data_IF_165699311501
#
_entry.id   IF_165699311501
#
_cell.length_a   1.000
_cell.length_b   1.000
_cell.length_c   1.000
_cell.angle_alpha   90.00
_cell.angle_beta   90.00
_cell.angle_gamma   90.00
#
_symmetry.space_group_name_H-M   'P 1'
#
loop_
_entity.id
_entity.type
_entity.pdbx_description
1 polymer ?
#
# COMPACT_ATOMS: atom_id res chain seq x y z
N UNK A 1 -2.13 26.17 19.99
CA UNK A 1 -2.41 25.64 18.82
C UNK A 1 -0.80 25.50 17.56
N UNK A 2 0.12 24.77 18.72
CA UNK A 2 1.19 24.07 17.76
C UNK A 2 1.44 22.33 17.98
N UNK A 3 0.94 21.93 18.82
CA UNK A 3 0.98 20.87 19.10
C UNK A 3 -0.37 19.44 17.98
N UNK A 4 -1.46 20.18 17.59
CA UNK A 4 -1.72 19.35 16.57
C UNK A 4 -1.23 19.33 15.18
N UNK A 5 -0.76 19.97 14.56
CA UNK A 5 0.38 20.20 13.47
C UNK A 5 1.79 18.86 13.54
N UNK A 6 2.00 18.93 14.57
CA UNK A 6 2.80 17.93 14.97
C UNK A 6 2.94 16.70 14.51
N UNK A 7 2.17 16.82 15.54
CA UNK A 7 0.91 14.94 15.83
C UNK A 7 0.45 14.96 14.63
N UNK A 8 -0.36 14.93 14.22
CA UNK A 8 -0.21 15.29 12.37
C UNK A 8 0.32 14.96 11.45
N UNK A 9 1.56 15.75 11.25
CA UNK A 9 2.97 15.53 10.88
C UNK A 9 3.50 14.19 10.80
N UNK A 10 3.52 13.52 12.18
CA UNK A 10 4.12 12.00 12.34
C UNK A 10 3.36 11.56 12.02
N UNK A 11 2.19 11.12 12.31
CA UNK A 11 1.49 10.07 11.91
C UNK A 11 1.35 9.94 10.63
N UNK A 12 1.39 11.38 9.66
CA UNK A 12 1.54 11.04 7.88
C UNK A 12 2.71 10.78 7.72
N UNK A 13 3.76 10.72 8.42
CA UNK A 13 5.64 10.53 8.24
C UNK A 13 5.48 8.72 8.72
N UNK A 14 4.50 8.64 9.28
CA UNK A 14 4.79 7.11 10.08
C UNK A 14 3.65 6.11 8.81
N UNK A 15 2.42 7.03 8.44
CA UNK A 15 2.37 5.95 7.68
C UNK A 15 2.65 5.83 6.16
N UNK A 16 3.60 6.76 6.04
CA UNK A 16 4.39 7.19 4.47
C UNK A 16 5.26 6.03 4.53
N UNK A 17 5.88 6.57 5.57
CA UNK A 17 6.99 4.96 5.89
C UNK A 17 6.63 3.25 5.90
N UNK A 18 5.06 3.08 6.90
CA UNK A 18 4.37 1.80 6.74
C UNK A 18 3.95 1.44 4.79
N UNK A 19 3.66 2.52 4.23
CA UNK A 19 3.58 2.28 2.86
C UNK A 19 4.94 1.79 1.91
N UNK A 20 6.10 2.63 2.22
CA UNK A 20 7.28 2.31 1.86
C UNK A 20 7.81 1.11 2.13
N UNK A 21 7.63 0.56 3.17
CA UNK A 21 7.56 -0.94 3.83
C UNK A 21 6.98 -2.04 3.26
N UNK A 22 5.53 -1.56 3.23
CA UNK A 22 4.86 -2.73 3.24
C UNK A 22 4.95 -2.91 1.36
N UNK A 23 5.31 -2.08 0.89
CA UNK A 23 5.63 -1.87 -0.83
C UNK A 23 7.34 -2.53 -0.90
N UNK A 24 7.92 -2.13 -0.28
CA UNK A 24 9.40 -2.93 -0.23
C UNK A 24 9.46 -4.91 -0.02
N UNK A 25 8.72 -5.29 0.88
CA UNK A 25 8.28 -6.50 1.23
C UNK A 25 7.51 -7.16 -0.21
N UNK A 26 6.43 -6.39 -0.81
CA UNK A 26 5.42 -6.49 -1.35
C UNK A 26 6.31 -7.15 -2.95
N UNK A 27 7.46 -6.11 -3.05
CA UNK A 27 8.17 -6.51 -4.60
C UNK A 27 9.40 -7.50 -4.01
N UNK A 28 9.65 -8.09 -2.85
CA UNK A 28 10.49 -9.04 -1.89
C UNK A 28 9.60 -10.32 -2.60
N UNK A 29 8.55 -10.52 -2.08
CA UNK A 29 7.49 -11.15 -2.14
C UNK A 29 7.17 -11.22 -3.82
N UNK A 30 7.08 -10.78 -4.33
CA UNK A 30 6.85 -11.45 -6.02
C UNK A 30 7.80 -11.48 -6.43
N UNK A 31 9.35 -10.78 -6.44
CA UNK A 31 10.36 -11.56 -6.65
C UNK A 31 10.71 -13.27 -6.09
N UNK A 32 10.86 -13.55 -5.15
CA UNK A 32 10.25 -14.68 -4.53
C UNK A 32 9.69 -15.49 -5.03
N UNK A 33 8.08 -14.77 -5.28
CA UNK A 33 7.46 -15.73 -6.05
C UNK A 33 7.90 -16.03 -7.85
N UNK A 34 8.26 -14.90 -8.47
CA UNK A 34 9.04 -15.63 -9.71
C UNK A 34 10.13 -16.62 -9.91
N UNK A 35 10.97 -16.50 -8.41
CA UNK A 35 12.23 -17.31 -8.39
C UNK A 35 11.68 -18.65 -7.31
N UNK A 36 10.23 -18.62 -8.04
CA UNK A 36 9.71 -20.55 -7.20
C UNK A 36 9.84 -20.53 -5.48
N UNK A 37 10.21 -19.27 -4.74
CA UNK A 37 10.75 -19.80 -3.65
C UNK A 37 9.52 -19.22 -2.62
N UNK A 38 8.62 -18.31 -2.92
CA UNK A 38 7.58 -17.78 -2.31
C UNK A 38 5.98 -18.28 -2.28
N UNK A 39 5.98 -18.37 -0.73
CA UNK A 39 4.40 -18.96 -0.91
C UNK A 39 3.86 -18.14 -1.18
N UNK A 40 2.03 -18.42 -1.67
CA UNK A 40 1.26 -17.68 -2.29
C UNK A 40 0.86 -16.26 -1.35
N UNK A 41 0.49 -17.51 0.32
CA UNK A 41 0.50 -16.48 1.73
C UNK A 41 1.38 -15.10 1.62
N UNK A 42 1.89 -15.39 1.44
CA UNK A 42 3.30 -13.92 1.87
C UNK A 42 2.87 -13.34 0.53
N UNK A 43 2.85 -13.55 -0.68
CA UNK A 43 2.70 -12.71 -1.56
C UNK A 43 1.13 -11.69 -1.63
N UNK A 44 -0.08 -13.01 -1.10
CA UNK A 44 -1.02 -11.87 -0.82
C UNK A 44 -0.89 -11.01 0.41
N UNK A 45 -0.66 -11.57 1.41
CA UNK A 45 -0.47 -10.80 2.98
C UNK A 45 0.46 -9.82 3.06
N UNK A 46 1.90 -9.86 1.83
CA UNK A 46 2.07 -8.27 1.58
C UNK A 46 1.27 -6.90 1.27
N UNK A 47 0.68 -8.02 -0.19
CA UNK A 47 0.19 -7.46 -1.32
C UNK A 47 -1.18 -6.61 -0.19
N UNK A 48 -2.04 -7.46 0.37
CA UNK A 48 -2.96 -6.53 1.65
C UNK A 48 -2.35 -5.93 2.35
N UNK A 49 -1.36 -5.93 3.04
CA UNK A 49 -0.76 -4.69 3.46
C UNK A 49 -0.31 -3.60 3.47
N UNK A 50 -0.03 -3.70 1.83
CA UNK A 50 0.32 -2.22 0.74
C UNK A 50 -1.34 -1.37 0.55
N UNK A 51 -2.14 -2.02 0.30
CA UNK A 51 -3.25 -1.70 0.36
C UNK A 51 -3.68 -0.65 1.57
N UNK A 52 -3.41 -1.71 2.71
CA UNK A 52 -4.51 -1.34 4.05
C UNK A 52 -3.50 -0.43 4.31
N UNK A 53 -2.19 -0.16 4.56
CA UNK A 53 -1.40 1.44 4.85
C UNK A 53 -1.61 2.43 4.16
N UNK A 54 -1.85 1.78 2.55
CA UNK A 54 -2.41 3.17 1.46
C UNK A 54 -3.64 3.73 1.82
N UNK A 55 -4.45 3.02 2.38
CA UNK A 55 -5.81 3.69 2.84
C UNK A 55 -5.39 3.99 3.90
N UNK A 56 -4.77 3.61 5.05
CA UNK A 56 -4.17 4.65 5.96
C UNK A 56 -3.44 5.75 6.14
N UNK A 57 -2.65 6.16 4.84
CA UNK A 57 -2.18 6.90 5.27
C UNK A 57 -2.85 8.32 3.75
N UNK A 58 -4.04 7.64 2.91
CA UNK A 58 -5.35 8.54 2.34
C UNK A 58 -5.96 8.98 3.53
N UNK A 59 -6.33 8.52 5.06
CA UNK A 59 -7.24 8.56 5.63
C UNK A 59 -6.11 10.18 6.36
N UNK A 60 -5.28 9.91 6.65
CA UNK A 60 -4.34 10.81 7.85
C UNK A 60 -3.82 12.22 6.67
N UNK A 61 -4.15 11.40 5.57
CA UNK A 61 -3.64 12.78 4.43
C UNK A 61 -5.35 14.07 4.15
N UNK A 62 -6.27 12.77 4.31
CA UNK A 62 -8.13 13.88 4.62
C UNK A 62 -8.28 14.51 5.53
N UNK A 63 -7.18 14.32 6.89
CA UNK A 63 -7.68 14.66 7.97
C UNK A 63 -7.15 16.39 8.20
N UNK A 64 -6.05 16.57 7.20
CA UNK A 64 -5.84 18.25 7.24
C UNK A 64 -5.54 18.63 5.60
N UNK A 65 -5.89 17.61 4.42
CA UNK A 65 -5.95 17.89 2.95
C UNK A 65 -7.07 18.34 2.87
N UNK A 66 -7.13 19.69 2.12
CA UNK A 66 -8.14 19.45 1.65
C UNK A 66 -8.68 18.52 0.37
N UNK A 67 -9.94 18.87 0.23
CA UNK A 67 -10.13 17.12 -0.19
C UNK A 67 -10.39 17.45 -2.34
N UNK A 68 -10.76 18.61 -2.52
CA UNK A 68 -10.45 19.20 -3.80
C UNK A 68 -9.40 19.49 -4.18
N UNK A 69 -8.10 19.85 -3.75
CA UNK A 69 -6.82 19.55 -3.98
C UNK A 69 -6.62 18.45 -4.62
N UNK A 70 -5.67 19.13 -5.98
CA UNK A 70 -5.02 18.01 -7.11
C UNK A 70 -4.09 17.01 -6.24
N UNK A 71 -3.52 17.88 -5.15
CA UNK A 71 -2.59 16.68 -4.50
C UNK A 71 -3.45 15.79 -3.92
N UNK A 72 -4.48 15.58 -3.33
CA UNK A 72 -5.16 14.97 -2.59
C UNK A 72 -5.56 13.81 -4.03
N UNK A 73 -6.21 14.38 -5.30
CA UNK A 73 -6.98 13.05 -6.29
C UNK A 73 -5.86 12.68 -6.45
N UNK A 74 -4.53 13.47 -7.16
CA UNK A 74 -3.20 12.49 -7.57
C UNK A 74 -2.78 11.00 -6.68
N UNK A 75 -3.01 11.28 -5.02
CA UNK A 75 -2.94 10.40 -4.06
C UNK A 75 -3.64 9.81 -3.78
N UNK A 76 -5.11 10.01 -3.86
CA UNK A 76 -6.42 8.94 -4.19
C UNK A 76 -5.96 8.08 -5.31
N UNK A 77 -6.07 8.98 -6.37
CA UNK A 77 -5.63 7.85 -7.97
C UNK A 77 -4.63 6.60 -7.82
N UNK A 78 -3.45 7.63 -6.60
CA UNK A 78 -2.65 6.22 -6.61
C UNK A 78 -2.51 5.46 -5.65
N UNK A 79 -3.23 5.74 -4.81
CA UNK A 79 -4.06 4.64 -3.63
C UNK A 79 -4.71 3.66 -4.41
N UNK A 80 -6.13 4.16 -5.27
CA UNK A 80 -6.53 2.92 -6.25
C UNK A 80 -5.48 2.35 -7.67
N UNK A 81 -4.81 3.01 -7.88
CA UNK A 81 -3.83 1.99 -8.73
C UNK A 81 -2.81 1.04 -7.99
N UNK A 82 -2.47 1.83 -7.06
CA UNK A 82 -1.67 0.51 -5.77
C UNK A 82 -2.68 -0.49 -5.45
N UNK A 83 -3.50 -0.18 -4.95
CA UNK A 83 -4.91 -1.04 -4.66
C UNK A 83 -4.99 -2.51 -5.56
N UNK A 84 -5.35 -1.52 -6.98
CA UNK A 84 -5.55 -2.42 -8.13
C UNK A 84 -4.49 -3.37 -8.68
N UNK A 85 -3.52 -2.60 -8.80
CA UNK A 85 -2.06 -3.42 -8.91
C UNK A 85 -1.77 -4.65 -8.03
N UNK A 86 -1.96 -4.34 -6.75
CA UNK A 86 -2.33 -5.62 -5.42
C UNK A 86 -3.25 -6.53 -5.99
N UNK A 87 -4.30 -6.08 -6.09
CA UNK A 87 -5.21 -7.22 -6.21
C UNK A 87 -5.26 -8.21 -7.32
N UNK A 88 -4.91 -7.43 -8.77
CA UNK A 88 -3.99 -8.07 -10.05
C UNK A 88 -2.97 -8.81 -9.72
N UNK A 89 -1.83 -8.74 -8.94
CA UNK A 89 -0.83 -9.40 -8.38
C UNK A 89 -1.53 -10.75 -7.89
N UNK A 90 -2.64 -10.25 -6.35
CA UNK A 90 -2.79 -11.58 -5.78
C UNK A 90 -3.66 -12.63 -6.95
N UNK A 91 -4.57 -11.91 -8.02
CA UNK A 91 -5.13 -12.75 -8.94
C UNK A 91 -4.19 -13.35 -9.75
N UNK A 92 -3.68 -13.14 -10.19
CA UNK A 92 -2.08 -13.86 -11.02
C UNK A 92 -1.69 -14.75 -9.88
N UNK A 93 -1.28 -14.37 -8.60
CA UNK A 93 -0.64 -15.23 -7.88
C UNK A 93 -1.33 -16.51 -7.77
N UNK A 94 -2.75 -16.48 -7.20
CA UNK A 94 -3.36 -17.98 -6.84
C UNK A 94 -4.13 -18.83 -8.51
N UNK A 95 -4.06 -17.67 -9.22
CA UNK A 95 -3.79 -18.17 -11.00
C UNK A 95 -2.84 -19.28 -11.06
N UNK A 96 -1.43 -18.46 -10.95
CA UNK A 96 -0.35 -19.57 -10.93
C UNK A 96 -0.12 -20.64 -10.50
N UNK A 97 -0.79 -20.75 -8.80
CA UNK A 97 -0.94 -21.86 -7.64
C UNK A 97 -1.40 -22.86 -8.04
N UNK A 98 -2.50 -22.48 -8.76
CA UNK A 98 -3.88 -23.32 -8.87
C UNK A 98 -3.40 -24.52 -10.10
N UNK A 99 -2.82 -23.69 -11.10
CA UNK A 99 -2.23 -24.75 -12.23
C UNK A 99 -0.78 -26.21 -12.31
N UNK A 100 -0.81 -26.23 -10.80
CA UNK A 100 -0.07 -27.02 -10.02
C UNK A 100 -0.44 -28.68 -9.77
#
# INVERSE_FOLDING_TARGET
>A
MRHDDGQWSQGLISAAQMVARATGNLCEAANQAVQGEASEEKLVTSAKQVASSTAQLLVACKVKADPNSENMKRLQSAGTAVNRATQMLVESASASFEVQ
#
